data_IF_659819353274
#
_entry.id   IF_659819353274
#
_cell.length_a   1.000
_cell.length_b   1.000
_cell.length_c   1.000
_cell.angle_alpha   90.00
_cell.angle_beta   90.00
_cell.angle_gamma   90.00
#
_symmetry.space_group_name_H-M   'P 1'
#
loop_
_entity.id
_entity.type
_entity.pdbx_description
1 polymer ?
#
# COMPACT_ATOMS: atom_id res chain seq x y z
N UNK A 1 -8.79 2.59 -22.38
CA UNK A 1 -8.07 2.89 -21.05
C UNK A 1 -6.65 3.03 -20.79
N UNK A 2 -6.13 3.92 -20.18
CA UNK A 2 -4.60 4.25 -19.72
C UNK A 2 -4.21 3.00 -18.94
N UNK A 3 -2.92 2.82 -19.29
CA UNK A 3 -2.16 1.70 -19.57
C UNK A 3 -1.50 2.60 -18.15
N UNK A 4 -1.26 1.77 -16.91
CA UNK A 4 0.07 2.22 -16.04
C UNK A 4 0.70 1.15 -15.61
N UNK A 5 2.32 1.70 -15.68
CA UNK A 5 3.55 0.72 -15.49
C UNK A 5 4.19 1.32 -14.34
N UNK A 6 4.53 0.57 -13.90
CA UNK A 6 5.81 0.41 -13.23
C UNK A 6 6.71 -0.13 -12.51
N UNK A 7 7.65 0.07 -12.21
CA UNK A 7 9.24 -0.37 -11.75
C UNK A 7 8.58 -1.93 -10.61
N UNK A 8 8.82 -2.76 -11.23
CA UNK A 8 8.53 -4.28 -10.33
C UNK A 8 10.08 -3.99 -8.72
N UNK A 9 8.80 -4.31 -8.39
CA UNK A 9 10.15 -4.43 -6.35
C UNK A 9 9.53 -5.56 -5.83
N UNK A 10 10.87 -6.28 -5.44
CA UNK A 10 9.83 -7.50 -5.14
C UNK A 10 11.62 -8.25 -4.47
N UNK A 11 11.62 -9.08 -2.94
CA UNK A 11 12.20 -9.34 -2.04
C UNK A 11 11.82 -8.69 -0.72
N UNK A 12 12.95 -9.26 0.27
CA UNK A 12 12.97 -8.68 1.46
C UNK A 12 14.45 -8.60 1.82
N UNK A 13 14.74 -7.44 2.02
CA UNK A 13 14.19 -6.44 1.96
C UNK A 13 13.62 -6.25 0.31
N UNK A 14 12.37 -5.27 0.23
CA UNK A 14 11.91 -5.29 -1.74
C UNK A 14 13.04 -3.95 -2.13
N UNK A 15 13.41 -4.69 -3.39
CA UNK A 15 14.30 -3.99 -4.31
C UNK A 15 13.79 -4.36 -5.86
N UNK A 16 14.54 -3.36 -6.61
CA UNK A 16 14.28 -3.63 -8.04
C UNK A 16 14.99 -4.85 -8.83
N UNK A 17 14.59 -5.68 -9.61
CA UNK A 17 15.18 -6.73 -10.20
C UNK A 17 15.22 -6.56 -11.70
N UNK A 18 15.82 -7.67 -12.04
CA UNK A 18 16.18 -7.92 -13.59
C UNK A 18 15.47 -9.05 -13.78
N UNK A 19 14.31 -8.94 -15.14
CA UNK A 19 13.53 -10.09 -15.66
C UNK A 19 14.54 -10.97 -16.36
N UNK A 20 13.84 -12.30 -16.83
CA UNK A 20 14.38 -13.16 -17.71
C UNK A 20 15.41 -12.80 -19.03
N UNK A 21 14.85 -11.29 -19.30
CA UNK A 21 15.71 -11.07 -20.69
C UNK A 21 16.67 -9.93 -20.27
N UNK A 22 17.17 -9.74 -19.11
CA UNK A 22 18.17 -8.75 -18.40
C UNK A 22 17.39 -7.48 -18.47
N UNK A 23 16.52 -6.93 -18.32
CA UNK A 23 15.90 -5.71 -18.64
C UNK A 23 15.61 -5.50 -17.11
N UNK A 24 15.48 -4.31 -16.03
CA UNK A 24 14.93 -3.93 -15.04
C UNK A 24 13.14 -4.05 -15.34
N UNK A 25 12.75 -5.37 -14.36
CA UNK A 25 11.57 -5.74 -14.08
C UNK A 25 9.92 -4.53 -14.02
N UNK A 26 9.11 -4.43 -14.89
CA UNK A 26 8.20 -3.79 -14.59
C UNK A 26 6.87 -4.45 -13.98
N UNK A 27 6.21 -4.03 -13.51
CA UNK A 27 4.62 -4.16 -13.59
C UNK A 27 3.70 -3.20 -13.91
N UNK A 28 2.45 -3.87 -13.69
CA UNK A 28 1.87 -3.24 -15.61
C UNK A 28 0.63 -3.04 -14.70
N UNK A 29 -0.49 -2.17 -15.07
CA UNK A 29 -2.06 -2.05 -14.69
C UNK A 29 -2.49 -2.49 -13.60
N UNK A 30 -3.44 -3.60 -12.92
CA UNK A 30 -4.07 -4.01 -11.85
C UNK A 30 -2.50 -4.14 -11.09
N UNK A 31 -1.45 -4.82 -11.36
CA UNK A 31 -0.32 -4.89 -10.88
C UNK A 31 0.62 -3.34 -10.23
N UNK A 32 0.27 -2.94 -11.07
CA UNK A 32 1.21 -1.67 -10.86
C UNK A 32 0.43 -0.99 -9.77
N UNK A 33 -0.89 -0.91 -9.62
CA UNK A 33 -2.04 0.00 -8.98
C UNK A 33 -1.37 -0.89 -7.44
N UNK A 34 -1.70 -2.26 -7.34
CA UNK A 34 -1.40 -3.13 -5.97
C UNK A 34 -0.28 -2.78 -5.30
N UNK A 35 1.23 -2.66 -6.06
CA UNK A 35 2.53 -2.33 -5.98
C UNK A 35 2.47 -0.91 -5.42
N UNK A 36 1.63 0.27 -5.93
CA UNK A 36 1.38 1.69 -5.69
C UNK A 36 1.39 1.95 -4.51
N UNK A 37 -0.40 1.06 -3.88
CA UNK A 37 -0.78 1.25 -2.63
C UNK A 37 0.05 0.35 -1.69
N UNK A 38 0.71 -0.11 -1.86
CA UNK A 38 1.68 -0.90 -0.68
C UNK A 38 2.88 -0.21 -0.65
N UNK A 39 3.67 0.68 -1.31
CA UNK A 39 4.35 1.82 -1.27
C UNK A 39 3.37 2.84 -0.52
N UNK A 40 2.45 3.70 -0.98
CA UNK A 40 2.12 4.08 -0.15
C UNK A 40 1.48 4.04 1.35
N UNK A 41 1.17 2.97 2.07
CA UNK A 41 1.41 2.54 2.86
C UNK A 41 2.35 2.24 3.67
N UNK A 42 3.63 2.31 3.40
CA UNK A 42 5.02 1.82 3.56
C UNK A 42 5.50 3.56 3.88
N UNK A 43 4.68 4.69 3.30
CA UNK A 43 5.50 5.52 2.85
C UNK A 43 5.32 6.59 4.16
N UNK A 44 5.68 7.11 5.37
CA UNK A 44 5.06 7.95 6.61
C UNK A 44 5.19 9.39 6.21
N UNK A 45 3.99 9.94 6.85
CA UNK A 45 3.51 11.21 6.45
C UNK A 45 4.55 11.89 7.07
N UNK A 46 5.25 13.12 6.39
CA UNK A 46 6.47 13.93 6.59
C UNK A 46 7.47 13.27 6.24
N UNK A 47 8.14 11.85 5.59
CA UNK A 47 9.26 11.58 5.19
C UNK A 47 9.50 11.96 4.03
N UNK A 48 8.71 11.89 2.84
CA UNK A 48 9.34 12.13 1.64
C UNK A 48 9.58 13.75 1.73
N UNK A 49 10.41 14.36 1.31
CA UNK A 49 10.85 15.50 0.46
C UNK A 49 9.90 16.59 -0.31
N UNK A 50 10.29 15.45 -1.57
CA UNK A 50 9.01 16.29 -2.55
C UNK A 50 7.91 16.48 -2.10
N UNK A 51 7.32 15.65 -1.45
CA UNK A 51 5.63 15.75 -0.96
C UNK A 51 5.43 15.57 0.67
N UNK A 52 5.21 16.55 1.62
CA UNK A 52 5.39 15.85 3.10
C UNK A 52 3.88 15.91 3.25
N UNK A 53 3.29 15.52 2.91
CA UNK A 53 1.71 15.30 3.07
C UNK A 53 1.29 14.19 2.53
N UNK A 54 2.29 13.56 1.64
CA UNK A 54 2.09 11.96 1.21
C UNK A 54 2.44 10.79 2.42
N UNK A 55 1.87 10.09 2.28
CA UNK A 55 1.73 8.67 2.90
C UNK A 55 1.11 9.02 4.27
N UNK A 56 1.45 7.85 4.73
CA UNK A 56 0.10 7.61 6.50
C UNK A 56 0.86 8.26 7.98
N UNK A 57 0.29 8.74 8.65
CA UNK A 57 0.83 9.22 9.83
C UNK A 57 0.56 8.31 10.74
N UNK A 58 1.65 7.16 10.63
CA UNK A 58 1.92 6.18 11.43
C UNK A 58 1.88 6.06 13.07
N UNK A 59 2.90 7.14 13.41
CA UNK A 59 3.13 7.05 14.74
C UNK A 59 2.36 7.95 15.20
N UNK A 60 1.64 9.05 14.78
CA UNK A 60 1.30 9.93 15.67
C UNK A 60 -0.64 9.72 15.80
N UNK A 61 -1.25 8.64 14.77
CA UNK A 61 -1.89 8.70 14.64
C UNK A 61 -2.58 7.27 14.89
N UNK A 62 -1.78 5.91 14.29
CA UNK A 62 -1.82 4.79 14.42
C UNK A 62 -0.96 4.05 15.48
N UNK A 63 0.42 4.11 15.33
CA UNK A 63 1.13 3.37 16.80
C UNK A 63 1.00 3.98 17.84
N UNK A 64 0.74 5.79 17.72
CA UNK A 64 0.90 6.08 19.01
C UNK A 64 0.07 6.37 19.83
N UNK A 65 -1.71 6.16 19.05
CA UNK A 65 -2.58 5.50 19.64
C UNK A 65 -3.40 4.39 19.91
N UNK A 66 -2.97 3.27 20.60
CA UNK A 66 -2.76 1.71 20.60
C UNK A 66 -4.42 1.27 20.60
N UNK A 67 -5.13 1.95 21.40
CA UNK A 67 -6.65 1.56 21.84
C UNK A 67 -7.53 2.49 20.69
N UNK A 68 -6.96 3.24 19.92
CA UNK A 68 -8.22 3.07 18.31
C UNK A 68 -7.76 2.10 16.75
N UNK A 69 -8.23 1.02 17.09
CA UNK A 69 -8.33 0.48 15.82
C UNK A 69 -8.71 0.96 15.08
N UNK A 70 -10.67 1.20 15.24
CA UNK A 70 -11.14 1.57 13.91
C UNK A 70 -11.01 2.99 13.43
N UNK A 71 -10.21 3.89 14.14
CA UNK A 71 -9.61 4.87 13.22
C UNK A 71 -8.65 4.47 12.60
N UNK A 72 -7.68 3.33 13.13
CA UNK A 72 -6.45 2.99 12.26
C UNK A 72 -6.94 2.22 11.05
N UNK A 73 -7.72 1.57 11.40
CA UNK A 73 -8.26 0.73 10.32
C UNK A 73 -8.95 1.99 8.93
N UNK A 74 -9.78 2.55 9.54
CA UNK A 74 -10.02 4.24 8.56
C UNK A 74 -9.34 4.81 7.98
N UNK A 75 -8.12 5.04 8.84
CA UNK A 75 -6.84 5.85 8.33
C UNK A 75 -6.17 4.71 6.94
N UNK A 76 -6.06 3.67 7.06
CA UNK A 76 -5.42 2.87 6.40
C UNK A 76 -6.41 3.00 4.86
N UNK A 77 -7.81 2.67 5.25
CA UNK A 77 -8.51 2.84 4.35
C UNK A 77 -8.86 3.71 3.26
N UNK A 78 -8.47 4.75 4.23
CA UNK A 78 -8.39 5.98 3.20
C UNK A 78 -7.49 6.20 2.50
N UNK A 79 -6.42 6.03 2.74
CA UNK A 79 -5.14 5.83 2.36
C UNK A 79 -5.19 5.02 0.96
N UNK A 80 -5.36 3.60 1.17
CA UNK A 80 -5.45 2.73 -0.33
C UNK A 80 -7.04 3.28 -1.32
N UNK A 81 -8.08 4.45 -0.63
CA UNK A 81 -9.17 4.43 -2.00
C UNK A 81 -8.61 5.69 -2.23
N UNK A 82 -7.81 6.44 -1.69
CA UNK A 82 -7.19 7.61 -2.61
C UNK A 82 -6.13 7.24 -3.54
N UNK A 83 -5.90 6.06 -3.66
CA UNK A 83 -4.50 5.58 -4.99
C UNK A 83 -5.27 5.91 -5.71
N UNK A 84 -4.35 6.06 -7.29
CA UNK A 84 -4.77 6.06 -8.50
C UNK A 84 -5.13 4.80 -8.87
N UNK A 85 -6.11 4.66 -9.62
CA UNK A 85 -6.65 3.61 -10.58
C UNK A 85 -7.47 2.51 -9.53
N UNK A 86 -7.53 2.23 -8.21
CA UNK A 86 -8.07 1.76 -7.32
C UNK A 86 -10.18 2.05 -6.94
N UNK A 87 -11.20 1.16 -7.06
CA UNK A 87 -12.60 1.49 -7.25
C UNK A 87 -13.11 0.97 -6.30
N UNK A 88 -12.61 0.46 -5.11
CA UNK A 88 -12.52 -0.24 -3.59
C UNK A 88 -12.00 -1.14 -3.36
N UNK A 89 -12.32 -1.74 -1.67
CA UNK A 89 -11.91 -2.38 -1.07
C UNK A 89 -12.60 -3.77 -1.22
N UNK A 90 -12.24 -5.09 -1.63
CA UNK A 90 -12.76 -6.00 -1.93
C UNK A 90 -12.39 -6.86 -0.96
N UNK A 91 -11.41 -6.92 0.20
CA UNK A 91 -10.98 -7.67 1.54
C UNK A 91 -10.53 -6.89 1.77
N UNK A 92 -10.34 -6.54 3.65
CA UNK A 92 -9.54 -6.03 4.12
C UNK A 92 -9.34 -6.90 5.59
N UNK A 93 -8.50 -6.85 6.27
CA UNK A 93 -8.53 -7.33 7.78
C UNK A 93 -7.08 -6.87 8.15
N UNK A 94 -7.00 -6.27 9.75
CA UNK A 94 -6.07 -5.80 10.40
C UNK A 94 -5.95 -6.46 11.49
N UNK A 95 -4.51 -6.15 12.11
CA UNK A 95 -4.54 -7.65 13.07
C UNK A 95 -3.79 -6.54 14.29
N UNK A 96 -4.11 -6.43 15.50
CA UNK A 96 -2.88 -5.96 16.19
C UNK A 96 -2.31 -6.78 17.66
N UNK A 97 -0.81 -6.13 17.66
CA UNK A 97 -0.86 -7.05 18.59
C UNK A 97 -0.20 -6.15 20.06
N UNK A 98 -1.06 -6.15 20.85
CA UNK A 98 -1.31 -4.79 22.03
C UNK A 98 0.44 -4.71 23.05
N UNK A 99 1.17 -6.17 22.97
CA UNK A 99 2.11 -6.10 23.91
C UNK A 99 3.23 -5.68 23.13
N UNK A 100 3.69 -5.83 21.55
CA UNK A 100 4.93 -5.33 20.70
C UNK A 100 4.68 -4.12 19.70
N UNK A 101 3.17 -3.06 19.61
CA UNK A 101 2.93 -2.04 19.23
C UNK A 101 3.28 -2.50 17.63
N UNK A 102 2.78 -3.25 17.39
CA UNK A 102 2.58 -3.83 15.74
C UNK A 102 1.52 -4.29 15.16
N UNK A 103 0.99 -3.84 14.15
CA UNK A 103 -0.16 -4.06 13.71
C UNK A 103 0.16 -4.74 12.11
N UNK A 104 -0.66 -5.85 11.75
CA UNK A 104 -0.46 -6.48 11.01
C UNK A 104 -1.62 -6.26 9.76
N UNK A 105 -1.53 -6.07 8.34
CA UNK A 105 -2.84 -6.45 7.90
C UNK A 105 -2.77 -7.60 6.86
N UNK A 106 -3.05 -8.78 7.36
CA UNK A 106 -3.06 -10.21 6.54
C UNK A 106 -2.95 -9.58 4.97
N UNK A 107 -4.88 -9.50 5.06
CA UNK A 107 -5.15 -9.51 3.68
C UNK A 107 -5.61 -8.17 3.70
N UNK A 108 -5.53 -7.50 2.13
CA UNK A 108 -5.84 -6.52 1.71
C UNK A 108 -5.73 -6.71 0.68
N UNK A 109 -7.64 -6.47 -0.40
CA UNK A 109 -7.61 -6.72 -1.86
C UNK A 109 -8.28 -5.73 -2.19
N UNK A 110 -8.12 -5.09 -3.17
CA UNK A 110 -8.72 -4.05 -4.05
C UNK A 110 -9.03 -4.30 -5.38
N UNK A 111 -10.28 -3.38 -5.72
CA UNK A 111 -10.67 -3.60 -7.37
C UNK A 111 -10.27 -2.76 -7.85
N UNK A 112 -9.50 -2.75 -9.28
CA UNK A 112 -9.33 -1.62 -10.33
C UNK A 112 -10.39 -1.37 -10.91
N UNK A 113 -9.96 -0.18 -11.63
CA UNK A 113 -10.55 0.58 -12.93
C UNK A 113 -10.08 -1.03 -13.99
N UNK A 114 -9.74 -1.62 -13.99
CA UNK A 114 -9.54 -2.65 -15.16
C UNK A 114 -10.46 -3.55 -14.86
N UNK A 115 -11.08 -3.40 -13.80
CA UNK A 115 -12.21 -4.82 -13.70
C UNK A 115 -11.34 -5.90 -13.07
N UNK A 116 -10.53 -5.92 -12.60
CA UNK A 116 -9.56 -7.05 -11.63
C UNK A 116 -9.57 -6.62 -10.45
N UNK A 117 -9.21 -7.39 -9.62
CA UNK A 117 -8.90 -7.68 -8.23
C UNK A 117 -7.13 -7.48 -8.39
N UNK A 118 -6.95 -6.84 -7.22
CA UNK A 118 -5.29 -7.31 -6.87
C UNK A 118 -5.32 -6.92 -5.59
N UNK A 119 -3.94 -8.11 -4.86
CA UNK A 119 -3.76 -8.17 -3.94
C UNK A 119 -2.75 -7.12 -3.22
N UNK A 120 -2.75 -7.12 -2.21
CA UNK A 120 -1.55 -5.61 -2.07
C UNK A 120 -0.49 -6.27 -1.09
#
# INVERSE_FOLDING_TARGET
MVKRIGLAIAGDPADLYLDAAGNVALVEDEAAIGQHVRQRLMTHEGEWFLDTAAGVAWIPQILGAPENLPLAEAVIKAEILDTDGVTGITEFSIRRFPTSRRLDIPNATVSTVYDEETTI
#
